data_IF_538835580154
#
_entry.id   IF_538835580154
#
_cell.length_a   1.000
_cell.length_b   1.000
_cell.length_c   1.000
_cell.angle_alpha   90.00
_cell.angle_beta   90.00
_cell.angle_gamma   90.00
#
_symmetry.space_group_name_H-M   'P 1'
#
loop_
_entity.id
_entity.type
_entity.pdbx_description
1 polymer ?
#
# COMPACT_ATOMS: atom_id res chain seq x y z
N UNK A 1 20.18 -3.01 -2.00
CA UNK A 1 19.02 -3.30 -1.54
C UNK A 1 18.06 -4.26 -2.11
N UNK A 2 17.95 -5.52 -1.50
CA UNK A 2 17.38 -6.67 -1.95
C UNK A 2 16.05 -6.17 -1.84
N UNK A 3 14.96 -6.63 -2.75
CA UNK A 3 13.01 -7.03 -2.56
C UNK A 3 12.92 -6.73 -1.20
N UNK A 4 13.37 -7.63 -0.33
CA UNK A 4 12.65 -7.32 1.46
C UNK A 4 12.92 -5.68 1.65
N UNK A 5 14.58 -5.13 1.75
CA UNK A 5 14.90 -3.65 1.78
C UNK A 5 13.81 -2.80 1.17
N UNK A 6 13.43 -2.92 -0.07
CA UNK A 6 12.15 -2.05 -1.06
C UNK A 6 10.84 -1.92 0.03
N UNK A 7 10.40 -3.48 -0.20
CA UNK A 7 8.93 -3.61 0.95
C UNK A 7 9.20 -2.58 2.07
N UNK A 8 10.05 -2.83 2.90
CA UNK A 8 10.41 -2.59 4.43
C UNK A 8 10.01 -0.79 4.70
N UNK A 9 11.26 -0.51 3.20
CA UNK A 9 11.24 0.92 3.47
C UNK A 9 10.08 1.50 2.81
N UNK A 10 9.17 0.75 1.81
CA UNK A 10 7.99 1.60 1.31
C UNK A 10 6.87 1.77 2.63
N UNK A 11 6.87 0.45 3.17
CA UNK A 11 5.93 0.33 4.81
C UNK A 11 6.41 1.72 5.45
N UNK A 12 7.59 1.86 5.92
CA UNK A 12 7.89 2.97 6.54
C UNK A 12 7.22 4.45 6.01
N UNK A 13 7.43 4.48 4.19
CA UNK A 13 6.71 5.49 4.10
C UNK A 13 5.12 5.58 4.18
N UNK A 14 4.58 4.20 3.88
CA UNK A 14 3.27 4.57 4.36
C UNK A 14 2.58 4.64 5.86
N UNK A 15 3.64 4.01 6.54
CA UNK A 15 3.41 4.12 7.98
C UNK A 15 3.07 5.99 8.09
N UNK A 16 4.23 6.44 7.69
CA UNK A 16 5.23 7.51 8.01
C UNK A 16 3.90 8.70 6.96
N UNK A 17 3.25 8.71 6.14
CA UNK A 17 2.04 8.91 5.43
C UNK A 17 0.84 9.24 6.10
N UNK A 18 0.69 7.87 7.18
CA UNK A 18 -0.35 8.02 7.98
C UNK A 18 -0.57 8.38 8.91
N UNK A 19 0.44 8.52 9.59
CA UNK A 19 0.93 9.28 10.87
C UNK A 19 0.38 10.60 10.52
N UNK A 20 1.31 11.38 9.48
CA UNK A 20 1.09 12.74 8.78
C UNK A 20 -0.54 12.93 8.58
N UNK A 21 -1.09 12.23 8.02
CA UNK A 21 -2.40 12.85 7.88
C UNK A 21 -2.86 12.77 9.36
N UNK A 22 -2.76 11.61 9.97
CA UNK A 22 -3.69 11.73 11.53
C UNK A 22 -3.22 13.11 12.15
N UNK A 23 -1.78 13.74 12.07
CA UNK A 23 -1.92 14.92 12.89
C UNK A 23 -2.35 15.77 12.38
N UNK A 24 -2.54 16.01 10.79
CA UNK A 24 -2.96 17.03 10.02
C UNK A 24 -4.10 17.58 10.78
N UNK A 25 -4.75 18.56 11.01
CA UNK A 25 -6.19 18.79 10.86
C UNK A 25 -7.25 18.79 10.16
N UNK A 26 -8.09 17.99 10.87
CA UNK A 26 -9.64 17.19 10.44
C UNK A 26 -9.76 18.32 9.32
N UNK A 27 -10.25 17.70 8.12
CA UNK A 27 -10.79 18.71 6.28
C UNK A 27 -9.67 19.21 5.83
N UNK A 28 -9.19 20.10 6.58
CA UNK A 28 -7.74 20.72 6.48
C UNK A 28 -6.73 20.30 4.35
N UNK A 29 -6.38 21.38 4.32
CA UNK A 29 -6.24 21.49 2.63
C UNK A 29 -4.82 20.22 2.70
N UNK A 30 -3.68 20.41 3.89
CA UNK A 30 -2.63 19.82 4.19
C UNK A 30 -2.79 18.05 4.73
N UNK A 31 -4.46 17.84 5.04
CA UNK A 31 -4.87 16.57 5.24
C UNK A 31 -5.12 15.86 3.79
N UNK A 32 -5.79 16.70 3.07
CA UNK A 32 -6.00 16.46 1.89
C UNK A 32 -4.78 15.60 0.86
N UNK A 33 -3.94 16.68 0.87
CA UNK A 33 -3.06 16.47 0.06
C UNK A 33 -2.20 15.42 0.65
N UNK A 34 -1.60 14.93 2.22
CA UNK A 34 -0.72 14.29 2.84
C UNK A 34 -1.96 12.64 2.59
N UNK A 35 -3.50 12.77 2.26
CA UNK A 35 -3.98 11.78 2.03
C UNK A 35 -4.09 10.99 0.51
N UNK A 36 -3.97 11.85 -0.76
CA UNK A 36 -3.81 11.93 -1.80
C UNK A 36 -2.55 11.38 -2.30
N UNK A 37 -1.38 11.67 -1.25
CA UNK A 37 -0.33 11.17 -1.77
C UNK A 37 -0.05 9.66 -1.29
N UNK A 38 -0.80 9.48 0.14
CA UNK A 38 -0.99 8.20 0.92
C UNK A 38 -1.73 7.04 -0.15
N UNK A 39 -2.73 7.31 -0.99
CA UNK A 39 -3.34 6.73 -2.08
C UNK A 39 -2.66 6.27 -3.16
N UNK A 40 -1.44 7.16 -3.46
CA UNK A 40 -0.61 6.84 -4.40
C UNK A 40 0.52 5.96 -4.42
N UNK A 41 1.19 6.15 -3.27
CA UNK A 41 2.07 5.39 -2.36
C UNK A 41 1.58 4.02 -2.42
N UNK A 42 -0.04 4.00 -1.96
CA UNK A 42 -0.28 2.82 -1.56
C UNK A 42 -0.72 1.76 -3.04
N UNK A 43 -1.40 2.78 -3.84
CA UNK A 43 -1.59 1.88 -5.38
C UNK A 43 -0.12 1.77 -5.74
N UNK A 44 0.84 2.51 -5.92
CA UNK A 44 2.03 1.68 -6.10
C UNK A 44 3.10 0.50 -5.45
N UNK A 45 2.49 0.71 -3.78
CA UNK A 45 2.58 -1.13 -2.80
C UNK A 45 2.13 -2.23 -3.68
N UNK A 46 0.66 -1.86 -3.75
CA UNK A 46 0.07 -3.16 -4.05
C UNK A 46 0.36 -4.04 -5.27
N UNK A 47 0.52 -2.91 -6.20
CA UNK A 47 1.18 -3.22 -7.62
C UNK A 47 3.01 -4.14 -7.79
N UNK A 48 3.68 -3.12 -7.05
CA UNK A 48 4.86 -3.95 -7.02
C UNK A 48 4.53 -5.22 -6.35
N UNK A 49 3.76 -5.53 -4.90
CA UNK A 49 3.27 -6.70 -4.37
C UNK A 49 3.26 -7.51 -5.31
N UNK A 50 1.56 -7.17 -6.34
CA UNK A 50 0.70 -8.10 -6.95
C UNK A 50 1.72 -8.82 -8.25
N UNK A 51 2.25 -7.51 -8.92
CA UNK A 51 3.02 -7.41 -10.14
C UNK A 51 4.16 -8.46 -10.29
N UNK A 52 5.09 -7.95 -9.10
CA UNK A 52 6.45 -8.85 -9.32
C UNK A 52 6.68 -9.38 -7.99
N UNK A 53 6.59 -9.14 -6.75
CA UNK A 53 7.38 -9.86 -5.70
C UNK A 53 6.14 -11.12 -5.30
N UNK A 54 4.84 -10.74 -4.98
CA UNK A 54 3.95 -12.27 -4.60
C UNK A 54 4.40 -13.37 -6.11
N UNK A 55 4.46 -12.63 -7.16
CA UNK A 55 4.79 -13.63 -8.56
C UNK A 55 5.96 -14.59 -8.44
N UNK A 56 6.65 -13.70 -7.70
CA UNK A 56 8.52 -14.60 -7.22
C UNK A 56 8.35 -15.33 -6.34
N UNK A 57 7.34 -15.57 -5.62
CA UNK A 57 7.04 -16.10 -4.23
C UNK A 57 5.84 -17.08 -4.12
N UNK A 58 5.70 -17.20 -5.44
CA UNK A 58 4.59 -18.42 -5.85
C UNK A 58 4.48 -19.44 -5.54
N UNK A 59 5.76 -20.36 -4.64
CA UNK A 59 5.04 -21.46 -4.51
C UNK A 59 5.05 -21.72 -3.09
N UNK A 60 4.76 -20.04 -2.20
CA UNK A 60 4.27 -20.18 -1.35
C UNK A 60 2.29 -20.41 -1.41
N UNK A 61 1.61 -21.05 -1.84
CA UNK A 61 0.13 -20.63 -2.87
C UNK A 61 -0.90 -20.08 -1.59
N UNK A 62 -0.93 -20.76 0.02
CA UNK A 62 -1.68 -20.27 0.84
C UNK A 62 -1.26 -18.93 1.17
N UNK A 63 -0.47 -18.75 1.17
CA UNK A 63 0.15 -17.24 1.76
C UNK A 63 -0.26 -16.43 0.76
N UNK A 64 0.19 -16.81 -0.47
CA UNK A 64 -0.34 -15.70 -1.55
C UNK A 64 -1.69 -15.39 -1.51
N UNK A 65 -2.34 -16.67 -0.95
CA UNK A 65 -3.93 -16.59 -0.96
C UNK A 65 -4.33 -15.76 -0.08
N UNK A 66 -3.84 -15.74 1.20
CA UNK A 66 -3.97 -14.58 1.92
C UNK A 66 -3.45 -13.13 1.95
N UNK A 67 -2.31 -12.98 1.29
CA UNK A 67 -1.91 -11.71 0.92
C UNK A 67 -2.95 -11.16 0.18
N UNK A 68 -3.00 -11.67 -0.96
CA UNK A 68 -4.09 -10.84 -1.89
C UNK A 68 -5.79 -11.05 -0.97
N UNK A 69 -6.14 -11.81 0.12
CA UNK A 69 -7.13 -11.46 0.22
C UNK A 69 -7.00 -10.27 1.63
N UNK A 70 -6.06 -9.86 2.20
CA UNK A 70 -5.71 -8.84 3.03
C UNK A 70 -5.54 -7.56 2.01
N UNK A 71 -4.84 -7.68 0.71
CA UNK A 71 -4.96 -6.52 -0.38
C UNK A 71 -6.42 -6.06 -0.06
N UNK A 72 -7.32 -7.06 -0.61
CA UNK A 72 -9.20 -6.68 -0.61
C UNK A 72 -9.84 -6.23 0.47
N UNK A 73 -9.05 -6.61 2.12
CA UNK A 73 -9.42 -5.63 2.79
C UNK A 73 -8.89 -4.42 3.21
N UNK A 74 -7.83 -4.45 2.86
CA UNK A 74 -7.59 -3.03 2.81
C UNK A 74 -8.16 -2.08 1.67
N UNK A 75 -8.47 -2.23 0.85
CA UNK A 75 -8.89 -1.50 -0.54
C UNK A 75 -10.85 -1.42 -0.20
N UNK A 76 -11.35 -2.53 0.54
CA UNK A 76 -12.64 -2.61 0.98
C UNK A 76 -13.05 -1.38 2.02
N UNK A 77 -11.90 -1.58 3.51
CA UNK A 77 -11.94 -0.13 4.05
C UNK A 77 -11.80 1.15 3.98
N UNK A 78 -10.70 1.03 2.45
CA UNK A 78 -10.29 2.21 1.95
C UNK A 78 -11.48 2.39 0.92
N UNK A 79 -12.67 1.88 0.39
CA UNK A 79 -13.82 2.22 0.00
C UNK A 79 -15.03 3.17 0.48
N UNK A 80 -14.75 2.64 2.12
CA UNK A 80 -16.26 2.64 3.54
C UNK A 80 -15.43 4.25 3.80
N UNK A 81 -13.82 4.21 3.79
CA UNK A 81 -13.21 5.84 4.18
C UNK A 81 -13.46 6.69 3.72
N UNK A 82 -13.59 6.82 2.21
CA UNK A 82 -13.97 7.68 1.15
C UNK A 82 -14.97 7.89 0.60
N UNK A 83 -16.48 7.16 1.49
CA UNK A 83 -17.52 7.44 1.04
C UNK A 83 -17.95 8.69 2.23
N UNK A 84 -16.99 8.36 3.52
CA UNK A 84 -17.56 9.64 4.97
C UNK A 84 -16.01 10.62 4.65
N UNK A 85 -16.81 12.19 4.18
CA UNK A 85 -15.94 13.37 3.95
C UNK A 85 -15.18 13.89 5.11
N UNK A 86 -14.35 13.86 5.00
CA UNK A 86 -13.45 14.64 6.16
C UNK A 86 -14.32 15.83 7.05
N UNK A 87 -15.03 16.09 6.85
CA UNK A 87 -15.98 16.64 7.42
C UNK A 87 -17.19 16.14 8.17
N UNK A 88 -17.72 15.05 7.93
CA UNK A 88 -18.63 14.09 8.62
C UNK A 88 -18.05 14.07 9.84
N UNK A 89 -19.01 13.50 10.77
CA UNK A 89 -18.92 13.49 12.13
C UNK A 89 -17.90 11.93 12.15
N UNK A 90 -18.37 10.61 11.65
CA UNK A 90 -17.63 9.62 11.90
C UNK A 90 -16.26 9.46 11.13
N UNK A 91 -15.64 10.77 10.40
CA UNK A 91 -14.62 10.71 9.56
C UNK A 91 -13.66 9.65 10.20
N UNK A 92 -13.40 10.36 11.44
CA UNK A 92 -11.94 9.78 12.38
C UNK A 92 -12.27 8.51 12.98
N UNK A 93 -13.63 7.69 12.82
CA UNK A 93 -13.40 6.41 13.24
C UNK A 93 -13.59 5.36 12.01
N UNK A 94 -13.74 6.14 10.92
CA UNK A 94 -13.55 5.33 9.41
C UNK A 94 -11.58 5.41 9.01
N UNK A 95 -11.20 6.41 9.58
CA UNK A 95 -9.48 6.63 9.48
C UNK A 95 -8.98 5.83 9.81
N UNK A 96 -9.54 5.73 11.65
CA UNK A 96 -9.14 5.16 12.01
C UNK A 96 -9.12 3.16 11.79
N UNK A 97 -10.00 2.97 11.74
CA UNK A 97 -10.28 1.92 11.17
C UNK A 97 -9.39 1.43 9.98
N UNK A 98 -9.56 2.23 8.51
CA UNK A 98 -8.70 2.32 7.38
C UNK A 98 -7.04 2.34 8.29
N UNK A 99 -6.89 2.99 8.63
CA UNK A 99 -5.45 2.96 9.17
C UNK A 99 -4.96 1.26 10.07
N UNK A 100 -5.63 0.77 10.84
CA UNK A 100 -5.43 -0.43 11.31
C UNK A 100 -5.51 -1.36 10.81
N UNK A 101 -6.53 -1.47 9.82
CA UNK A 101 -6.38 -2.52 8.53
C UNK A 101 -5.00 -2.55 7.63
N UNK A 102 -4.62 -1.27 7.85
CA UNK A 102 -3.32 -0.76 6.25
C UNK A 102 -2.23 -1.36 7.16
N UNK A 103 -1.83 -1.13 8.36
CA UNK A 103 -1.14 -1.16 9.38
C UNK A 103 -1.11 -2.78 9.56
N UNK A 104 -1.57 -3.78 10.00
CA UNK A 104 -1.82 -5.13 9.70
C UNK A 104 -1.20 -5.42 8.62
N UNK A 105 -1.59 -5.44 7.69
CA UNK A 105 -1.31 -5.53 6.06
C UNK A 105 0.44 -5.91 6.10
N UNK A 106 1.18 -4.51 6.41
CA UNK A 106 2.47 -4.47 6.41
C UNK A 106 3.03 -5.47 8.08
N UNK A 107 2.50 -5.52 9.16
CA UNK A 107 2.68 -6.26 9.66
C UNK A 107 2.43 -8.05 9.94
N UNK A 108 1.69 -8.24 9.05
CA UNK A 108 1.41 -9.85 8.79
C UNK A 108 2.82 -9.87 7.19
N UNK A 109 2.33 -9.12 6.80
CA UNK A 109 3.55 -9.26 5.05
C UNK A 109 5.23 -9.35 6.01
N UNK A 110 5.46 -8.68 7.18
CA UNK A 110 6.56 -8.71 7.57
C UNK A 110 6.71 -9.60 8.82
N UNK A 111 5.71 -10.43 8.73
CA UNK A 111 6.02 -11.57 9.47
C UNK A 111 6.45 -13.17 8.66
N UNK A 112 4.84 -12.96 7.70
CA UNK A 112 4.99 -14.19 6.68
C UNK A 112 5.32 -14.15 5.65
N UNK A 113 5.83 -13.18 4.84
CA UNK A 113 6.19 -12.97 3.56
C UNK A 113 7.92 -12.63 3.25
N UNK A 114 8.17 -11.64 5.17
CA UNK A 114 9.67 -11.26 4.76
C UNK A 114 10.00 -11.85 5.84
N UNK A 115 11.70 -12.54 5.45
CA UNK A 115 11.63 -13.06 3.91
C UNK A 115 10.99 -13.82 3.82
N UNK A 116 10.78 -14.37 2.42
CA UNK A 116 10.10 -15.08 1.84
C UNK A 116 10.25 -16.80 2.53
N UNK A 117 8.87 -17.34 2.30
CA UNK A 117 8.60 -18.50 3.38
C UNK A 117 9.66 -19.58 2.82
N UNK A 118 9.81 -20.95 3.41
CA UNK A 118 10.54 -21.99 3.48
C UNK A 118 10.35 -22.73 2.14
N UNK A 119 9.20 -22.32 1.86
CA UNK A 119 8.92 -23.26 0.07
C UNK A 119 9.49 -22.31 -0.82
N UNK A 120 9.92 -21.16 -0.17
CA UNK A 120 10.33 -20.63 -1.49
C UNK A 120 11.80 -20.59 -2.13
N UNK A 121 12.54 -20.64 -2.99
CA UNK A 121 13.67 -20.94 -3.16
C UNK A 121 13.73 -19.68 -4.44
N UNK A 122 14.50 -18.77 -3.86
CA UNK A 122 15.03 -17.73 -4.20
C UNK A 122 16.49 -17.05 -3.86
N UNK A 123 17.38 -16.76 -4.89
CA UNK A 123 19.16 -16.51 -4.84
C UNK A 123 19.23 -15.25 -4.14
N UNK A 124 19.87 -15.38 -3.43
CA UNK A 124 20.72 -13.46 -2.98
C UNK A 124 20.64 -12.70 -4.17
N UNK A 125 21.01 -13.01 -5.39
CA UNK A 125 21.24 -12.43 -7.03
C UNK A 125 19.84 -12.52 -7.47
N UNK A 126 18.99 -13.25 -7.02
CA UNK A 126 17.53 -13.04 -7.63
C UNK A 126 16.43 -12.16 -6.72
N UNK A 127 16.77 -12.38 -5.52
CA UNK A 127 16.35 -11.15 -4.52
C UNK A 127 16.78 -9.84 -5.34
N UNK A 128 17.92 -9.34 -5.47
CA UNK A 128 18.61 -8.12 -5.03
C UNK A 128 17.93 -7.87 -6.92
N UNK A 129 18.21 -8.68 -7.98
CA UNK A 129 17.58 -8.21 -9.10
C UNK A 129 16.09 -7.89 -9.02
N UNK A 130 14.80 -8.52 -8.31
CA UNK A 130 13.79 -8.31 -7.83
C UNK A 130 13.49 -7.03 -7.05
N UNK A 131 14.61 -6.50 -6.69
CA UNK A 131 14.52 -5.44 -5.75
C UNK A 131 14.60 -4.59 -6.73
N UNK A 132 15.60 -4.22 -7.70
CA UNK A 132 16.14 -3.49 -8.40
C UNK A 132 14.75 -2.99 -9.31
N UNK A 133 14.36 -4.03 -10.02
CA UNK A 133 13.14 -4.14 -10.65
C UNK A 133 11.80 -3.18 -9.88
N UNK A 134 11.62 -3.89 -8.45
CA UNK A 134 9.97 -2.77 -8.01
C UNK A 134 10.90 -1.66 -7.73
N UNK A 135 12.39 -1.21 -7.23
CA UNK A 135 12.54 -0.18 -7.00
C UNK A 135 12.30 0.92 -7.70
N UNK A 136 12.89 0.59 -9.61
CA UNK A 136 12.43 1.55 -10.53
C UNK A 136 11.07 1.09 -10.86
N UNK A 137 9.91 0.12 -11.24
CA UNK A 137 8.89 0.32 -10.86
C UNK A 137 8.08 1.58 -10.00
N UNK A 138 8.84 1.12 -8.64
CA UNK A 138 7.92 2.39 -7.69
C UNK A 138 8.41 3.81 -8.33
N UNK A 139 9.73 4.39 -8.96
CA UNK A 139 10.45 4.99 -9.51
C UNK A 139 9.49 5.45 -10.73
N UNK A 140 9.26 4.75 -11.79
CA UNK A 140 8.48 4.95 -12.61
C UNK A 140 6.96 5.55 -12.62
N UNK A 141 6.21 5.07 -11.31
CA UNK A 141 4.61 5.51 -11.33
C UNK A 141 4.65 6.70 -10.41
N UNK A 142 5.46 6.82 -9.84
CA UNK A 142 6.02 8.23 -8.86
C UNK A 142 5.86 9.41 -9.93
N UNK A 143 6.72 9.43 -11.08
CA UNK A 143 7.00 10.17 -12.03
C UNK A 143 6.31 10.08 -13.39
N UNK A 144 5.29 9.49 -13.09
CA UNK A 144 4.02 8.89 -13.88
C UNK A 144 2.68 10.25 -13.46
N UNK A 145 2.72 11.42 -13.96
CA UNK A 145 1.34 12.04 -14.31
C UNK A 145 0.50 10.88 -14.73
N UNK A 146 0.51 10.43 -15.35
CA UNK A 146 -0.98 9.72 -16.21
C UNK A 146 -1.37 8.70 -14.71
N UNK A 147 -0.53 8.08 -14.15
CA UNK A 147 -0.73 7.15 -12.95
C UNK A 147 -0.91 8.01 -11.93
N UNK A 148 -0.84 9.16 -11.80
CA UNK A 148 -1.12 10.05 -9.95
C UNK A 148 -2.96 10.43 -10.56
N UNK A 149 -3.02 10.78 -11.82
CA UNK A 149 -3.99 11.49 -11.89
C UNK A 149 -5.57 10.30 -12.10
N UNK A 150 -4.83 9.08 -12.48
CA UNK A 150 -5.48 7.81 -12.27
C UNK A 150 -6.03 7.28 -11.24
N UNK A 151 -5.31 7.51 -10.12
CA UNK A 151 -5.11 7.06 -8.33
C UNK A 151 -6.39 8.07 -8.21
N UNK A 152 -5.98 9.45 -8.60
CA UNK A 152 -6.87 10.52 -7.94
C UNK A 152 -8.33 10.36 -8.13
N UNK A 153 -8.45 10.21 -9.57
CA UNK A 153 -9.70 10.34 -10.29
C UNK A 153 -10.31 8.79 -9.78
N UNK A 154 -9.84 7.95 -9.33
CA UNK A 154 -10.46 6.21 -9.04
C UNK A 154 -11.02 6.80 -7.26
N UNK A 155 -10.36 7.68 -7.01
CA UNK A 155 -10.57 8.13 -5.53
C UNK A 155 -11.78 9.00 -5.31
N UNK A 156 -11.45 9.81 -6.15
CA UNK A 156 -13.16 11.18 -6.28
C UNK A 156 -14.28 10.42 -6.74
N UNK A 157 -13.74 9.34 -7.43
CA UNK A 157 -15.62 8.41 -8.35
C UNK A 157 -15.87 8.09 -7.06
N UNK A 158 -15.15 6.98 -6.44
CA UNK A 158 -15.74 6.42 -5.18
C UNK A 158 -16.36 7.61 -4.21
N UNK A 159 -15.99 8.87 -3.53
CA UNK A 159 -16.38 9.99 -2.78
C UNK A 159 -17.23 9.84 -3.67
N UNK A 160 -17.75 9.72 -4.90
CA UNK A 160 -18.98 10.72 -5.10
C UNK A 160 -20.09 9.52 -5.31
N UNK A 161 -19.95 8.21 -5.00
CA UNK A 161 -21.18 6.95 -4.82
C UNK A 161 -21.95 6.82 -3.42
#
# INVERSE_FOLDING_TARGET
>A
MNAYDVLKEHHIVLKGLGRKVSEAPLNSEERHALFDDMLIELDIHFRIEDDLYYPALRAATKLIAVAHAEHRQVVDQLSVLLKTPQSAPGYEDEWNSFKTVLEAHADEEERDMIPAPPQVKITDAELEELGNKMAATIEQYRGSAVHRLRTKGRAALIRAL
#
